data_IF_928726204769
#
_entry.id   IF_928726204769
#
_cell.length_a   1.000
_cell.length_b   1.000
_cell.length_c   1.000
_cell.angle_alpha   90.00
_cell.angle_beta   90.00
_cell.angle_gamma   90.00
#
_symmetry.space_group_name_H-M   'P 1'
#
loop_
_entity.id
_entity.type
_entity.pdbx_description
1 polymer ?
#
# COMPACT_ATOMS: atom_id res chain seq x y z
N UNK A 1 -22.22 19.04 -9.50
CA UNK A 1 -23.25 18.15 -9.99
C UNK A 1 -24.50 18.79 -9.80
N UNK A 2 -24.92 18.85 -11.26
CA UNK A 2 -26.42 20.14 -11.29
C UNK A 2 -27.77 19.25 -10.66
N UNK A 3 -26.99 17.54 -11.03
CA UNK A 3 -28.20 16.93 -11.17
C UNK A 3 -28.61 15.49 -10.22
N UNK A 4 -27.78 15.90 -9.60
CA UNK A 4 -27.77 15.24 -8.05
C UNK A 4 -27.50 15.70 -6.56
N UNK A 5 -27.77 14.85 -5.53
CA UNK A 5 -27.40 15.52 -4.50
C UNK A 5 -28.98 16.08 -3.53
N UNK A 6 -30.01 16.00 -4.44
CA UNK A 6 -31.21 15.89 -4.18
C UNK A 6 -32.42 15.44 -4.54
N UNK A 7 -33.31 14.91 -3.83
CA UNK A 7 -34.78 14.42 -4.54
C UNK A 7 -35.91 15.20 -4.56
N UNK A 8 -35.59 15.63 -6.14
CA UNK A 8 -36.96 16.54 -6.51
C UNK A 8 -36.56 16.00 -8.06
N UNK A 9 -37.93 17.03 -8.63
CA UNK A 9 -38.42 16.64 -10.12
C UNK A 9 -37.25 17.20 -11.21
N UNK A 10 -36.77 16.33 -11.96
CA UNK A 10 -35.65 16.47 -13.28
C UNK A 10 -34.11 16.09 -12.30
N UNK A 11 -34.18 15.38 -11.27
CA UNK A 11 -32.67 14.68 -11.07
C UNK A 11 -33.29 13.12 -10.64
N UNK A 12 -31.59 13.11 -11.24
CA UNK A 12 -31.30 11.53 -11.12
C UNK A 12 -31.82 10.97 -9.49
N UNK A 13 -33.02 9.71 -9.66
CA UNK A 13 -32.88 8.95 -8.65
C UNK A 13 -31.69 8.03 -8.41
N UNK A 14 -30.80 8.71 -7.35
CA UNK A 14 -30.16 8.05 -6.76
C UNK A 14 -30.49 8.29 -5.18
N UNK A 15 -30.63 7.39 -4.12
CA UNK A 15 -30.86 7.19 -2.95
C UNK A 15 -31.24 6.43 -1.94
N UNK A 16 -31.48 6.14 -0.88
CA UNK A 16 -31.57 4.74 -0.24
C UNK A 16 -32.30 5.35 1.10
N UNK A 17 -33.00 4.29 1.13
CA UNK A 17 -34.59 3.92 2.00
C UNK A 17 -34.22 3.24 3.51
N UNK A 18 -33.94 3.51 4.31
CA UNK A 18 -34.04 3.19 5.54
C UNK A 18 -35.02 2.77 6.30
N UNK A 19 -35.21 1.47 7.08
CA UNK A 19 -35.82 0.82 7.97
C UNK A 19 -36.21 1.77 9.18
N UNK A 20 -34.78 2.11 9.28
CA UNK A 20 -34.40 2.70 10.91
C UNK A 20 -33.72 3.48 11.02
N UNK A 21 -33.72 5.01 11.55
CA UNK A 21 -32.49 5.86 11.37
C UNK A 21 -31.94 5.98 12.09
N UNK A 22 -32.25 5.30 13.52
CA UNK A 22 -31.66 5.18 14.61
C UNK A 22 -30.16 4.41 14.24
N UNK A 23 -30.62 3.06 13.91
CA UNK A 23 -29.80 1.83 13.76
C UNK A 23 -29.24 2.54 12.52
N UNK A 24 -29.53 3.18 11.42
CA UNK A 24 -28.95 3.07 9.77
C UNK A 24 -29.19 2.33 9.14
N UNK A 25 -30.15 1.38 9.78
CA UNK A 25 -31.02 -0.05 9.12
C UNK A 25 -31.35 0.53 7.47
N UNK A 26 -30.72 -0.28 6.40
CA UNK A 26 -30.40 0.10 5.14
C UNK A 26 -31.70 -1.27 4.81
N UNK A 27 -33.07 -0.81 4.18
CA UNK A 27 -33.96 -1.46 3.44
C UNK A 27 -33.57 -1.76 1.95
N UNK A 28 -33.48 -0.51 1.25
CA UNK A 28 -33.31 -0.70 -0.09
C UNK A 28 -32.38 0.43 -0.47
N UNK A 29 -31.40 0.46 -1.89
CA UNK A 29 -30.80 1.39 -2.71
C UNK A 29 -31.26 1.68 -3.71
N UNK A 30 -31.42 2.40 -4.16
CA UNK A 30 -31.50 3.02 -5.58
C UNK A 30 -30.80 3.76 -6.46
N UNK A 31 -30.38 3.16 -7.47
CA UNK A 31 -29.24 3.76 -8.37
C UNK A 31 -30.16 4.33 -9.73
N UNK A 32 -30.36 5.46 -10.53
CA UNK A 32 -30.85 6.25 -11.30
C UNK A 32 -32.20 5.50 -11.49
N UNK A 33 -32.81 5.43 -10.53
CA UNK A 33 -34.23 4.40 -10.16
C UNK A 33 -34.81 3.20 -10.59
N UNK A 34 -33.32 2.07 -10.46
CA UNK A 34 -33.12 1.30 -10.57
C UNK A 34 -32.98 0.70 -8.77
N UNK A 35 -33.63 -0.23 -8.37
CA UNK A 35 -33.07 -0.93 -6.65
C UNK A 35 -31.72 -1.66 -7.28
N UNK A 36 -30.83 -1.52 -6.66
CA UNK A 36 -29.53 -2.12 -6.84
C UNK A 36 -29.27 -3.13 -5.72
N UNK A 37 -29.66 -2.71 -4.27
CA UNK A 37 -29.59 -3.34 -3.27
C UNK A 37 -31.19 -3.56 -2.42
N UNK A 38 -31.83 -4.78 -2.10
CA UNK A 38 -32.62 -4.81 -1.15
C UNK A 38 -32.28 -5.61 0.14
N UNK A 39 -32.56 -5.26 1.32
CA UNK A 39 -32.38 -6.24 2.72
C UNK A 39 -32.88 -7.94 2.19
N UNK A 40 -34.02 -7.80 2.18
CA UNK A 40 -35.06 -9.42 1.77
C UNK A 40 -34.90 -9.74 0.50
N UNK A 41 -34.62 -9.21 -0.62
CA UNK A 41 -34.42 -9.66 -2.41
C UNK A 41 -32.97 -9.65 -2.84
N UNK A 42 -32.34 -10.70 -3.45
CA UNK A 42 -31.62 -10.84 -4.16
C UNK A 42 -31.61 -10.40 -5.53
N UNK A 43 -30.73 -9.10 -5.86
CA UNK A 43 -31.04 -8.42 -6.56
C UNK A 43 -29.82 -8.63 -7.52
N UNK A 44 -30.09 -9.45 -9.18
CA UNK A 44 -29.12 -9.33 -9.73
C UNK A 44 -29.12 -7.96 -10.22
N UNK A 45 -27.38 -7.51 -10.27
CA UNK A 45 -26.54 -6.54 -10.84
C UNK A 45 -26.03 -6.80 -12.16
N UNK A 46 -26.59 -6.73 -13.37
CA UNK A 46 -25.41 -6.71 -14.54
C UNK A 46 -23.92 -5.73 -14.15
N UNK A 47 -22.89 -6.49 -13.64
CA UNK A 47 -21.64 -5.70 -13.76
C UNK A 47 -21.50 -5.34 -14.92
N UNK A 48 -21.57 -4.31 -15.49
CA UNK A 48 -21.11 -3.58 -16.34
C UNK A 48 -18.81 -3.91 -16.58
N UNK A 49 -18.59 -5.00 -16.47
CA UNK A 49 -17.19 -4.59 -16.42
C UNK A 49 -16.40 -3.26 -17.73
N UNK A 50 -15.94 -2.46 -17.12
CA UNK A 50 -15.58 -1.27 -17.44
C UNK A 50 -14.06 -1.75 -17.88
N UNK A 51 -14.30 -1.74 -19.27
CA UNK A 51 -12.86 -2.32 -20.01
C UNK A 51 -12.30 -0.73 -19.82
N UNK A 52 -11.02 -0.84 -19.20
CA UNK A 52 -10.08 0.06 -18.99
C UNK A 52 -8.90 0.05 -20.53
N UNK A 53 -8.25 1.10 -20.88
CA UNK A 53 -7.60 0.84 -21.88
C UNK A 53 -6.59 -0.05 -21.49
N UNK A 54 -5.50 -0.88 -21.90
CA UNK A 54 -4.49 -1.92 -21.76
C UNK A 54 -3.38 -0.92 -21.02
N UNK A 55 -2.99 0.06 -21.01
CA UNK A 55 -2.11 1.14 -20.49
C UNK A 55 -2.30 1.17 -19.34
N UNK A 56 -3.69 1.38 -18.39
CA UNK A 56 -4.00 1.35 -17.24
C UNK A 56 -3.59 -0.21 -16.79
N UNK A 57 -2.96 -1.30 -17.13
CA UNK A 57 -3.03 -2.50 -16.58
C UNK A 57 -2.02 -2.12 -16.29
N UNK A 58 -0.74 -2.06 -16.94
CA UNK A 58 0.36 -1.84 -16.51
C UNK A 58 1.43 -0.09 -16.70
N UNK A 59 0.85 0.25 -15.23
CA UNK A 59 1.50 1.18 -14.59
C UNK A 59 2.62 1.37 -13.49
N UNK A 60 3.49 0.14 -13.10
CA UNK A 60 4.55 0.02 -12.55
C UNK A 60 5.83 -0.01 -13.56
N UNK A 61 6.29 0.97 -13.86
CA UNK A 61 7.81 1.25 -14.68
C UNK A 61 8.91 1.05 -14.05
N UNK A 62 9.17 1.25 -12.43
CA UNK A 62 10.23 0.86 -12.20
C UNK A 62 11.38 0.08 -12.17
N UNK A 63 12.76 0.15 -12.04
CA UNK A 63 13.37 -0.96 -12.30
C UNK A 63 13.56 -2.11 -11.07
N UNK A 64 14.09 -3.29 -11.80
CA UNK A 64 14.37 -4.52 -10.87
C UNK A 64 15.33 -3.89 -9.99
N UNK A 65 14.86 -3.98 -8.48
CA UNK A 65 15.87 -4.03 -7.28
C UNK A 65 17.17 -4.44 -7.13
N UNK A 66 18.36 -4.25 -6.94
CA UNK A 66 18.71 -5.31 -6.76
C UNK A 66 18.99 -4.64 -4.90
N UNK A 67 20.37 -5.51 -4.58
CA UNK A 67 20.74 -5.81 -2.75
C UNK A 67 21.16 -4.43 -2.38
N UNK A 68 21.93 -3.76 -3.15
CA UNK A 68 22.18 -2.59 -2.80
C UNK A 68 21.40 -1.50 -2.62
N UNK A 69 20.14 -2.01 -3.11
CA UNK A 69 19.34 -0.74 -3.13
C UNK A 69 18.48 -0.67 -2.05
N UNK A 70 18.93 -2.03 -1.17
CA UNK A 70 18.08 -1.31 0.15
C UNK A 70 19.55 -2.03 1.31
N UNK A 71 20.05 -0.98 0.67
CA UNK A 71 21.73 -0.79 1.70
C UNK A 71 21.99 0.65 2.09
N UNK A 72 22.24 1.11 3.10
CA UNK A 72 22.55 2.32 3.04
C UNK A 72 23.81 2.54 3.41
N UNK A 73 24.68 2.93 2.40
CA UNK A 73 26.21 2.98 2.45
C UNK A 73 26.53 4.70 3.20
N UNK A 74 27.76 4.12 3.89
CA UNK A 74 28.62 5.01 4.84
C UNK A 74 29.86 4.98 5.63
N UNK A 75 30.91 5.72 5.23
CA UNK A 75 32.33 6.02 5.34
C UNK A 75 32.55 5.44 6.80
N UNK A 76 31.77 6.43 7.77
CA UNK A 76 31.91 6.48 9.25
C UNK A 76 31.58 4.41 9.84
N UNK A 77 32.42 4.62 11.24
CA UNK A 77 31.63 3.49 12.05
C UNK A 77 30.46 3.66 12.67
N UNK A 78 29.87 4.74 12.98
CA UNK A 78 28.91 4.99 13.57
C UNK A 78 28.25 6.28 13.01
N UNK A 79 27.26 6.06 12.46
CA UNK A 79 25.92 7.50 12.10
C UNK A 79 24.85 6.92 12.97
N UNK A 80 24.41 8.73 13.41
CA UNK A 80 23.22 9.03 13.66
C UNK A 80 22.31 9.04 13.05
N UNK A 81 20.98 8.09 12.95
CA UNK A 81 20.43 8.14 12.03
C UNK A 81 18.75 8.72 12.85
N UNK A 82 17.93 9.33 12.27
CA UNK A 82 16.70 9.42 12.30
C UNK A 82 15.77 8.11 12.08
N UNK A 83 15.07 7.63 13.07
CA UNK A 83 14.17 6.65 13.03
C UNK A 83 12.49 6.93 13.35
N UNK A 84 11.86 6.14 12.63
CA UNK A 84 10.05 6.68 12.60
C UNK A 84 9.60 5.18 13.39
N UNK A 85 9.47 5.48 14.84
CA UNK A 85 8.31 4.67 15.60
C UNK A 85 7.39 4.66 15.74
N UNK A 86 6.63 3.15 15.11
CA UNK A 86 5.40 3.09 14.99
C UNK A 86 4.51 2.95 16.21
N UNK A 87 3.67 3.47 16.57
CA UNK A 87 3.05 3.46 17.92
C UNK A 87 1.83 2.30 17.89
N UNK A 88 1.69 1.66 18.48
CA UNK A 88 0.23 0.38 18.89
C UNK A 88 -0.98 1.42 18.99
N UNK A 89 -1.88 1.02 18.23
CA UNK A 89 -3.16 1.24 18.24
C UNK A 89 -3.39 3.02 17.39
N UNK A 90 -2.34 3.38 17.10
CA UNK A 90 -1.89 4.97 16.42
C UNK A 90 -1.89 5.17 15.30
N UNK A 91 -2.07 5.59 14.55
CA UNK A 91 -2.09 6.68 12.94
C UNK A 91 -0.51 7.53 13.07
N UNK A 92 -0.30 7.69 14.76
CA UNK A 92 0.77 8.71 14.68
C UNK A 92 1.92 7.70 15.14
N UNK A 93 3.43 8.54 14.58
CA UNK A 93 4.19 8.02 14.57
C UNK A 93 5.69 8.86 15.76
N UNK A 94 6.60 8.37 15.90
CA UNK A 94 7.60 9.15 17.03
C UNK A 94 8.59 9.66 16.34
N UNK A 95 9.25 10.22 16.36
CA UNK A 95 10.60 10.74 15.52
C UNK A 95 11.66 10.67 16.79
N UNK A 96 12.48 9.70 16.29
CA UNK A 96 13.92 9.08 17.32
C UNK A 96 15.00 9.07 16.85
N UNK A 97 15.82 9.12 17.31
CA UNK A 97 17.31 9.64 17.35
C UNK A 97 17.98 8.22 17.34
N UNK A 98 18.60 7.48 16.96
CA UNK A 98 19.50 6.29 17.31
C UNK A 98 21.02 6.55 16.65
N UNK A 99 21.83 6.32 17.36
CA UNK A 99 23.33 5.69 16.75
C UNK A 99 23.49 4.06 16.55
N UNK A 100 23.57 4.24 14.44
CA UNK A 100 23.77 2.77 14.42
C UNK A 100 25.01 2.41 13.97
N UNK A 101 25.63 1.50 14.63
CA UNK A 101 27.27 0.91 13.61
C UNK A 101 26.91 0.40 11.91
N UNK A 102 27.82 0.55 11.66
CA UNK A 102 28.30 0.74 10.26
C UNK A 102 29.31 -0.64 9.91
N UNK A 103 28.41 -1.58 9.62
CA UNK A 103 29.23 -2.82 9.08
C UNK A 103 29.52 -3.08 7.46
N UNK A 104 30.81 -3.29 7.12
CA UNK A 104 31.31 -3.24 5.58
C UNK A 104 30.66 -2.62 4.66
N UNK A 105 30.42 -0.75 5.40
CA UNK A 105 30.83 0.06 4.53
C UNK A 105 29.29 0.66 4.39
N UNK A 106 28.01 -0.27 5.09
CA UNK A 106 26.74 -0.45 4.98
C UNK A 106 26.31 0.27 6.79
N UNK A 107 24.98 0.97 6.82
CA UNK A 107 24.42 0.77 8.18
C UNK A 107 23.90 -0.27 8.76
N UNK A 108 24.58 -1.01 9.61
CA UNK A 108 23.87 -2.02 10.10
C UNK A 108 22.53 -2.25 10.63
N UNK A 109 20.92 -1.76 10.04
CA UNK A 109 20.13 -1.42 11.02
C UNK A 109 19.47 -2.29 11.77
N UNK A 110 19.35 -3.33 11.27
CA UNK A 110 19.33 -5.31 11.33
C UNK A 110 19.35 -5.21 12.35
N UNK A 111 20.97 -5.38 13.06
CA UNK A 111 21.04 -5.83 14.11
C UNK A 111 20.65 -4.99 15.18
N UNK A 112 19.95 -3.67 15.03
CA UNK A 112 19.07 -2.47 15.87
C UNK A 112 17.54 -3.03 15.94
N UNK A 113 17.55 -3.87 15.57
CA UNK A 113 15.75 -5.02 15.11
C UNK A 113 15.09 -3.73 14.21
N UNK A 114 15.33 -2.96 13.54
CA UNK A 114 14.78 -2.16 12.50
C UNK A 114 14.76 -2.57 11.38
N UNK A 115 13.60 -2.11 10.55
CA UNK A 115 13.09 -2.17 9.39
C UNK A 115 13.75 -0.99 8.31
N UNK A 116 13.85 -1.85 7.08
CA UNK A 116 14.18 -0.45 5.88
C UNK A 116 12.60 0.11 5.23
N UNK A 117 12.06 1.09 5.03
CA UNK A 117 11.03 0.97 4.17
C UNK A 117 11.54 1.98 2.94
N UNK A 118 11.88 1.16 1.80
CA UNK A 118 12.22 1.88 0.51
C UNK A 118 10.99 2.05 -0.27
N UNK A 119 11.09 3.14 -0.97
CA UNK A 119 9.99 4.28 -1.83
C UNK A 119 10.73 3.79 -3.32
N UNK A 120 10.53 2.97 -4.14
CA UNK A 120 10.88 3.24 -5.64
C UNK A 120 9.64 4.07 -6.66
N UNK A 121 10.22 5.13 -7.13
CA UNK A 121 9.40 5.96 -8.03
C UNK A 121 8.62 4.60 -9.10
N UNK A 122 7.33 5.18 -8.85
CA UNK A 122 6.64 4.34 -10.01
C UNK A 122 6.19 4.42 -11.20
N UNK A 123 6.73 6.07 -11.59
CA UNK A 123 6.76 5.77 -13.60
C UNK A 123 7.76 5.81 -14.07
N UNK A 124 9.37 5.64 -13.23
CA UNK A 124 10.69 6.08 -14.41
C UNK A 124 10.95 7.37 -14.92
N UNK A 125 10.06 8.30 -13.87
CA UNK A 125 10.56 9.82 -14.53
C UNK A 125 12.09 10.10 -14.25
N UNK A 126 12.42 9.59 -12.91
CA UNK A 126 13.74 10.06 -11.95
C UNK A 126 14.14 8.64 -11.87
N UNK A 127 13.48 7.74 -11.41
CA UNK A 127 14.47 6.58 -10.73
C UNK A 127 14.54 6.59 -9.26
N UNK A 128 14.09 7.72 -8.83
CA UNK A 128 14.73 7.85 -7.62
C UNK A 128 14.14 6.60 -6.23
N UNK A 129 14.81 6.22 -5.25
CA UNK A 129 14.98 5.32 -4.20
C UNK A 129 15.16 6.30 -3.37
N UNK A 130 13.87 6.30 -2.29
CA UNK A 130 13.99 6.87 -0.91
C UNK A 130 13.78 5.69 0.60
N UNK A 131 14.54 5.69 1.27
CA UNK A 131 14.60 4.91 2.26
C UNK A 131 14.18 5.99 4.00
N UNK A 132 13.78 5.24 4.84
CA UNK A 132 13.49 5.68 5.79
C UNK A 132 13.63 4.31 7.11
N UNK A 133 14.59 4.54 8.00
CA UNK A 133 14.53 3.52 9.17
C UNK A 133 12.86 3.68 10.03
N UNK A 134 12.71 2.27 9.99
CA UNK A 134 11.40 2.21 10.76
C UNK A 134 11.53 0.92 11.92
N UNK A 135 11.30 1.56 13.66
CA UNK A 135 10.99 0.59 14.25
C UNK A 135 9.61 0.16 14.78
N UNK A 136 9.58 -1.13 15.39
CA UNK A 136 7.97 -1.77 15.93
C UNK A 136 7.04 -2.12 14.85
N UNK A 137 7.55 -2.49 13.71
CA UNK A 137 6.95 -2.92 12.37
C UNK A 137 6.86 -4.62 12.53
N UNK A 138 7.83 -5.49 11.80
CA UNK A 138 7.95 -6.59 11.40
C UNK A 138 8.47 -7.28 12.37
N UNK A 139 7.60 -8.29 13.06
CA UNK A 139 7.95 -9.35 14.20
C UNK A 139 9.47 -9.94 13.93
N UNK A 140 8.97 -10.20 12.32
CA UNK A 140 9.71 -11.74 12.22
C UNK A 140 10.41 -11.10 10.91
N UNK A 141 11.68 -12.02 10.68
CA UNK A 141 12.40 -11.69 9.55
C UNK A 141 11.56 -11.88 8.26
N UNK A 142 11.61 -10.73 7.54
CA UNK A 142 10.87 -10.40 6.02
C UNK A 142 10.75 -9.24 5.60
N UNK A 143 9.92 -9.21 4.64
CA UNK A 143 9.14 -8.24 3.93
C UNK A 143 8.02 -7.88 3.47
N UNK A 144 7.35 -7.04 3.59
CA UNK A 144 6.21 -6.67 3.13
C UNK A 144 6.48 -5.25 1.89
N UNK A 145 5.35 -5.76 1.05
CA UNK A 145 5.60 -4.78 -0.60
C UNK A 145 3.86 -4.24 -0.90
N UNK A 146 3.83 -3.10 -1.29
CA UNK A 146 2.69 -2.86 -1.66
C UNK A 146 3.18 -1.48 -2.73
N UNK A 147 2.14 -1.48 -3.95
CA UNK A 147 1.78 -0.23 -4.78
C UNK A 147 0.57 0.52 -4.77
N UNK A 148 -0.22 0.20 -3.27
CA UNK A 148 -1.36 0.98 -3.11
C UNK A 148 -0.60 1.79 -1.66
N UNK A 149 0.37 2.49 -1.80
CA UNK A 149 1.06 3.45 -0.59
C UNK A 149 0.06 4.89 -1.21
N UNK A 150 -0.73 5.05 0.04
CA UNK A 150 -1.92 5.78 -0.11
C UNK A 150 -0.91 7.35 -0.25
N UNK A 151 -1.81 8.23 -0.87
CA UNK A 151 -1.32 9.62 -1.07
C UNK A 151 -0.36 9.62 -2.55
N UNK A 152 0.84 8.92 -2.56
CA UNK A 152 0.87 8.99 -3.93
C UNK A 152 1.63 7.53 -4.42
N UNK A 153 0.88 6.48 -4.25
CA UNK A 153 1.37 5.35 -4.69
C UNK A 153 2.04 4.68 -5.29
N UNK A 154 3.18 4.62 -5.40
CA UNK A 154 4.69 4.48 -5.29
C UNK A 154 4.99 3.06 -4.73
N UNK A 155 5.92 2.59 -5.51
CA UNK A 155 6.02 0.88 -4.89
C UNK A 155 6.70 1.60 -3.62
N UNK A 156 6.37 0.70 -2.13
CA UNK A 156 6.80 0.83 -1.21
C UNK A 156 6.84 -0.82 -0.72
N UNK A 157 8.29 -0.47 -0.04
CA UNK A 157 8.77 -1.98 0.34
C UNK A 157 9.62 -1.85 1.78
N UNK A 158 8.76 -2.52 2.97
CA UNK A 158 9.55 -2.55 4.30
C UNK A 158 9.57 -3.97 4.63
N UNK A 159 10.55 -3.64 4.96
CA UNK A 159 11.41 -4.94 5.13
C UNK A 159 13.05 -5.10 6.50
N UNK A 160 13.23 -5.78 7.16
CA UNK A 160 14.43 -6.84 7.69
C UNK A 160 15.38 -7.59 7.12
N UNK A 161 14.68 -7.84 5.89
CA UNK A 161 15.57 -9.60 5.16
C UNK A 161 15.90 -8.55 3.76
N UNK A 162 16.86 -8.44 3.22
CA UNK A 162 17.35 -8.02 2.17
C UNK A 162 17.17 -8.61 0.72
N UNK A 163 16.93 -9.90 0.98
CA UNK A 163 16.49 -10.98 0.30
C UNK A 163 15.10 -11.04 -0.50
N UNK A 164 14.51 -11.14 0.95
CA UNK A 164 12.88 -11.19 1.06
C UNK A 164 12.58 -9.55 0.64
N UNK A 165 13.28 -8.64 0.50
CA UNK A 165 12.74 -7.02 0.21
C UNK A 165 12.92 -7.13 -1.59
N UNK A 166 13.99 -7.73 -1.89
CA UNK A 166 14.30 -7.96 -3.58
C UNK A 166 12.95 -9.04 -4.00
N UNK A 167 12.67 -9.88 -4.19
CA UNK A 167 11.73 -10.74 -4.02
C UNK A 167 10.28 -10.36 -4.54
N UNK A 168 10.50 -9.13 -2.98
CA UNK A 168 8.86 -8.38 -3.02
C UNK A 168 8.51 -7.43 -4.21
N UNK A 169 9.78 -6.95 -4.77
CA UNK A 169 9.38 -5.86 -5.09
C UNK A 169 9.46 -6.50 -6.65
N UNK A 170 10.64 -7.34 -7.08
CA UNK A 170 10.22 -7.99 -8.05
C UNK A 170 9.21 -8.32 -8.89
N UNK A 171 8.54 -9.27 -7.49
CA UNK A 171 7.20 -10.24 -7.85
C UNK A 171 5.83 -8.89 -7.87
N UNK A 172 5.94 -7.82 -7.23
CA UNK A 172 5.27 -6.39 -7.22
C UNK A 172 4.68 -6.22 -8.57
N UNK A 173 6.17 -5.68 -8.82
CA UNK A 173 6.25 -5.24 -10.36
C UNK A 173 5.81 -6.13 -11.83
N UNK A 174 6.46 -7.32 -11.56
CA UNK A 174 5.62 -8.69 -12.81
C UNK A 174 4.46 -8.68 -12.43
N UNK A 175 3.48 -8.56 -11.49
CA UNK A 175 1.96 -8.50 -11.15
C UNK A 175 1.40 -7.26 -11.43
N UNK A 176 2.11 -5.92 -11.72
CA UNK A 176 1.88 -4.84 -11.83
C UNK A 176 1.14 -3.86 -10.95
N UNK A 177 1.03 -4.62 -9.81
CA UNK A 177 0.49 -3.70 -7.84
C UNK A 177 -0.12 -5.02 -7.52
N UNK A 178 -0.11 -4.71 -6.07
CA UNK A 178 -1.33 -5.24 -5.10
C UNK A 178 -0.29 -4.93 -3.95
N UNK A 179 -0.78 -6.27 -3.05
CA UNK A 179 -0.09 -6.54 -1.63
C UNK A 179 0.46 -7.57 -2.00
N UNK A 180 1.76 -7.54 -0.40
CA UNK A 180 2.70 -9.19 -0.87
C UNK A 180 3.40 -8.97 0.76
N UNK A 181 3.80 -10.27 1.01
CA UNK A 181 4.45 -10.75 1.96
C UNK A 181 5.35 -11.66 1.76
N UNK A 182 6.21 -11.60 1.68
CA UNK A 182 7.61 -12.52 1.62
C UNK A 182 8.11 -12.47 3.03
N UNK A 183 8.55 -13.97 2.97
CA UNK A 183 9.31 -14.50 4.12
C UNK A 183 9.95 -15.69 3.60
N UNK A 184 11.60 -15.97 4.20
CA UNK A 184 12.54 -16.87 3.73
C UNK A 184 12.69 -17.33 2.54
N UNK A 185 12.26 -16.23 1.84
CA UNK A 185 12.20 -16.27 -0.08
C UNK A 185 11.20 -16.92 -0.59
N UNK A 186 9.88 -16.65 0.18
CA UNK A 186 8.85 -17.83 -0.58
C UNK A 186 8.15 -16.44 -0.05
N UNK A 187 6.98 -16.39 -1.00
CA UNK A 187 5.30 -15.71 -0.87
C UNK A 187 4.09 -16.26 0.31
N UNK A 188 4.16 -15.36 0.94
CA UNK A 188 3.44 -16.16 2.34
C UNK A 188 2.06 -15.99 2.34
N UNK A 189 1.88 -14.48 1.24
CA UNK A 189 0.45 -13.86 1.12
C UNK A 189 0.86 -12.94 -0.08
N UNK A 190 -0.04 -12.69 -0.82
CA UNK A 190 -0.58 -12.14 -2.11
C UNK A 190 -1.57 -11.51 -2.54
N UNK A 191 -2.09 -10.29 -2.97
CA UNK A 191 -3.37 -9.96 -3.55
C UNK A 191 -2.72 -8.98 -4.59
N UNK A 192 -3.48 -9.56 -5.94
CA UNK A 192 -3.27 -8.40 -6.95
C UNK A 192 -4.26 -7.67 -7.02
N UNK A 193 -3.56 -6.38 -7.16
CA UNK A 193 -4.86 -4.93 -7.63
C UNK A 193 -5.12 -5.34 -9.67
N UNK A 194 -6.45 -5.48 -9.31
CA UNK A 194 -7.08 -5.49 -11.06
C UNK A 194 -7.35 -4.22 -11.36
#
# INVERSE_FOLDING_TARGET
MIDRGCIAPGKIADFILLDDLYSFSIDSVYKKGQCVYHQTKQIEIQEQQSQFPQEFYHSLYARQAKNEDFMIPSSKKEVLCHVMEVQPHSTFTKHLQMKLPVKDGYVDYQSAGLCLLTIFERYQKNGHITHALVKNTLQTKGAVATSWAHDHHNIMILGNSIEDMVIAQHQLLQQQGGYLVVQNQKIQANTVLN
#
